data_IF_217732908246
#
_entry.id   IF_217732908246
#
_cell.length_a   1.000
_cell.length_b   1.000
_cell.length_c   1.000
_cell.angle_alpha   90.00
_cell.angle_beta   90.00
_cell.angle_gamma   90.00
#
_symmetry.space_group_name_H-M   'P 1'
#
loop_
_entity.id
_entity.type
_entity.pdbx_description
1 polymer ?
#
# COMPACT_ATOMS: atom_id res chain seq x y z
N UNK A 1 25.43 -10.91 24.04
CA UNK A 1 25.61 -11.16 22.54
C UNK A 1 23.83 -11.23 21.68
N UNK A 2 23.27 -11.63 22.63
CA UNK A 2 21.37 -11.83 22.28
C UNK A 2 20.98 -10.47 22.40
N UNK A 3 21.56 -9.52 23.58
CA UNK A 3 20.80 -7.99 23.74
C UNK A 3 20.85 -7.05 22.80
N UNK A 4 22.31 -7.35 21.95
CA UNK A 4 22.92 -7.11 20.94
C UNK A 4 22.06 -7.02 19.50
N UNK A 5 22.10 -8.16 19.04
CA UNK A 5 21.36 -8.76 18.24
C UNK A 5 19.60 -8.24 17.75
N UNK A 6 18.98 -8.00 19.44
CA UNK A 6 17.86 -7.93 19.52
C UNK A 6 17.96 -6.22 19.27
N UNK A 7 18.91 -5.48 19.39
CA UNK A 7 18.91 -4.18 19.55
C UNK A 7 19.40 -3.80 17.84
N UNK A 8 19.68 -4.49 17.06
CA UNK A 8 20.34 -4.81 16.12
C UNK A 8 18.99 -5.10 14.99
N UNK A 9 17.95 -5.42 15.31
CA UNK A 9 17.01 -6.37 14.91
C UNK A 9 16.08 -5.27 14.79
N UNK A 10 15.78 -4.38 15.79
CA UNK A 10 15.14 -3.14 15.92
C UNK A 10 15.19 -1.80 15.77
N UNK A 11 16.99 -2.17 14.91
CA UNK A 11 17.46 -1.07 14.22
C UNK A 11 16.73 -0.47 13.41
N UNK A 12 16.12 1.18 13.76
CA UNK A 12 15.25 1.73 12.80
C UNK A 12 15.29 1.62 11.07
N UNK A 13 14.94 1.11 10.27
CA UNK A 13 15.11 1.48 9.12
C UNK A 13 14.95 2.74 8.80
N UNK A 14 16.05 3.35 8.44
CA UNK A 14 16.00 4.88 8.05
C UNK A 14 14.56 5.03 6.80
N UNK A 15 13.70 5.93 7.37
CA UNK A 15 13.00 5.84 6.17
C UNK A 15 13.53 6.44 4.95
N UNK A 16 13.88 5.87 3.77
CA UNK A 16 14.27 5.78 2.73
C UNK A 16 13.48 7.14 2.06
N UNK A 17 13.76 8.55 1.95
CA UNK A 17 12.78 9.28 1.22
C UNK A 17 11.57 9.73 1.34
N UNK A 18 11.28 10.45 2.36
CA UNK A 18 9.32 10.86 2.59
C UNK A 18 8.92 11.50 1.05
N UNK A 19 7.96 10.46 0.30
CA UNK A 19 7.89 11.01 -1.10
C UNK A 19 7.21 12.28 -1.01
N UNK A 20 7.57 13.24 -1.21
CA UNK A 20 6.84 14.59 -0.89
C UNK A 20 5.19 14.75 -1.90
N UNK A 21 4.26 14.74 -1.62
CA UNK A 21 3.39 14.79 -2.29
C UNK A 21 3.27 15.78 -3.65
N UNK A 22 3.46 15.45 -4.65
CA UNK A 22 3.14 16.17 -5.69
C UNK A 22 2.53 17.73 -5.70
N UNK A 23 2.76 19.09 -5.93
CA UNK A 23 2.00 20.06 -5.62
C UNK A 23 0.60 19.96 -5.96
N UNK A 24 -0.16 19.40 -6.94
CA UNK A 24 -1.22 19.13 -7.66
C UNK A 24 -1.70 17.68 -7.21
N UNK A 25 -1.42 17.46 -6.03
CA UNK A 25 -2.11 16.04 -5.24
C UNK A 25 -3.52 16.07 -5.41
N UNK A 26 -3.86 17.28 -4.67
CA UNK A 26 -5.43 17.26 -4.80
C UNK A 26 -6.51 17.51 -5.74
N UNK A 27 -5.80 18.34 -7.25
CA UNK A 27 -6.76 17.71 -8.16
C UNK A 27 -7.02 16.69 -8.79
N UNK A 28 -5.44 15.99 -8.35
CA UNK A 28 -5.56 14.88 -8.88
C UNK A 28 -6.32 13.10 -8.26
N UNK A 29 -6.11 13.79 -7.13
CA UNK A 29 -7.41 13.34 -5.96
C UNK A 29 -8.96 13.41 -6.04
N UNK A 30 -8.92 14.54 -6.38
CA UNK A 30 -10.87 14.69 -6.91
C UNK A 30 -10.94 14.67 -8.34
N UNK A 31 -9.98 14.41 -9.24
CA UNK A 31 -9.94 13.93 -10.62
C UNK A 31 -10.43 11.90 -11.07
N UNK A 32 -9.17 11.41 -9.87
CA UNK A 32 -9.23 10.07 -10.05
C UNK A 32 -9.68 9.34 -9.06
N UNK A 33 -10.20 10.21 -7.38
CA UNK A 33 -10.42 9.14 -6.77
C UNK A 33 -11.46 9.82 -6.11
N UNK A 34 -13.24 9.04 -6.73
CA UNK A 34 -14.58 9.51 -6.44
C UNK A 34 -14.64 9.36 -5.22
N UNK A 35 -13.96 8.52 -4.30
CA UNK A 35 -14.54 8.63 -2.89
C UNK A 35 -13.89 10.24 -2.40
N UNK A 36 -12.42 10.69 -2.84
CA UNK A 36 -11.89 11.81 -2.12
C UNK A 36 -12.86 12.97 -2.74
N UNK A 37 -13.72 12.54 -3.41
CA UNK A 37 -14.30 14.07 -4.30
C UNK A 37 -15.54 14.00 -3.33
N UNK A 38 -16.25 13.43 -2.89
CA UNK A 38 -17.41 13.39 -2.00
C UNK A 38 -17.39 13.75 -0.32
N UNK A 39 -15.94 13.92 0.01
CA UNK A 39 -15.50 14.05 1.26
C UNK A 39 -16.08 15.79 1.48
N UNK A 40 -16.22 15.97 2.87
CA UNK A 40 -16.03 17.27 3.14
C UNK A 40 -14.55 18.31 3.59
N UNK A 41 -14.49 18.95 3.69
CA UNK A 41 -13.26 19.46 3.84
C UNK A 41 -12.16 18.97 4.92
N UNK A 42 -12.73 18.94 5.95
CA UNK A 42 -12.04 17.98 7.21
C UNK A 42 -11.75 16.43 6.85
N UNK A 43 -13.04 16.13 6.39
CA UNK A 43 -12.39 14.47 6.00
C UNK A 43 -11.18 14.45 5.31
N UNK A 44 -11.43 15.35 3.97
CA UNK A 44 -10.39 15.81 2.78
C UNK A 44 -8.86 16.31 3.66
N UNK A 45 -8.83 16.57 4.67
CA UNK A 45 -7.76 16.65 5.15
C UNK A 45 -7.15 15.69 5.90
N UNK A 46 -8.17 14.88 6.20
CA UNK A 46 -7.77 13.63 6.88
C UNK A 46 -7.29 12.34 6.62
N UNK A 47 -7.76 12.46 5.32
CA UNK A 47 -7.58 11.52 3.82
C UNK A 47 -6.38 12.03 3.21
N UNK A 48 -6.10 13.34 2.89
CA UNK A 48 -4.42 13.64 2.71
C UNK A 48 -3.52 13.46 3.45
N UNK A 49 -3.62 13.61 4.73
CA UNK A 49 -2.74 13.29 6.03
C UNK A 49 -2.49 11.60 6.19
N UNK A 50 -3.41 10.98 5.76
CA UNK A 50 -3.16 9.03 6.17
C UNK A 50 -3.07 8.58 4.71
N UNK A 51 -3.00 9.82 3.62
CA UNK A 51 -1.88 9.05 2.23
C UNK A 51 -0.65 9.25 2.41
N UNK A 52 -0.38 10.91 3.12
CA UNK A 52 1.14 10.88 3.61
C UNK A 52 1.76 10.00 4.10
N UNK A 53 0.95 9.83 5.49
CA UNK A 53 1.86 8.71 6.68
C UNK A 53 1.33 7.26 5.88
N UNK A 54 0.74 7.04 5.06
CA UNK A 54 1.05 5.35 4.25
C UNK A 54 2.58 5.58 3.44
N UNK A 55 2.29 6.24 2.68
CA UNK A 55 3.75 6.75 1.63
C UNK A 55 5.16 6.97 2.68
N UNK A 56 4.80 7.31 3.60
CA UNK A 56 5.96 7.44 4.82
C UNK A 56 6.28 6.15 5.50
N UNK A 57 5.08 5.24 5.89
CA UNK A 57 5.16 3.62 6.49
C UNK A 57 5.61 2.80 5.23
N UNK A 58 5.24 2.84 4.24
CA UNK A 58 4.79 1.76 2.70
C UNK A 58 6.21 2.05 1.65
N UNK A 59 7.25 0.98 1.71
CA UNK A 59 7.65 1.36 0.76
C UNK A 59 7.31 0.77 -0.57
N UNK A 60 7.02 1.83 -1.92
CA UNK A 60 6.45 1.49 -3.15
C UNK A 60 7.63 0.76 -4.12
N UNK A 61 7.48 -0.10 -4.67
CA UNK A 61 8.31 -0.52 -5.60
C UNK A 61 8.10 -1.19 -7.38
N UNK A 62 8.51 0.21 -7.80
CA UNK A 62 8.23 -0.49 -9.23
C UNK A 62 9.27 -1.38 -10.04
N UNK A 63 8.91 -2.78 -10.35
CA UNK A 63 8.95 -3.35 -10.96
C UNK A 63 9.18 -3.53 -12.39
N UNK A 64 10.26 -3.52 -13.16
CA UNK A 64 10.43 -3.04 -14.47
C UNK A 64 10.33 -2.25 -15.30
N UNK A 65 9.79 -1.45 -13.83
CA UNK A 65 9.29 0.28 -14.28
C UNK A 65 9.16 1.29 -13.23
N UNK A 66 9.41 2.40 -13.69
CA UNK A 66 9.39 3.42 -12.81
C UNK A 66 8.04 3.66 -11.92
N UNK A 67 7.85 4.01 -11.12
CA UNK A 67 6.18 4.32 -10.30
C UNK A 67 6.62 5.74 -10.06
N UNK A 68 5.53 6.35 -11.39
CA UNK A 68 5.04 7.81 -11.20
C UNK A 68 3.98 7.93 -10.06
N UNK A 69 4.40 9.74 -9.96
CA UNK A 69 4.09 10.17 -8.85
C UNK A 69 2.28 10.12 -8.69
N UNK A 70 1.63 9.94 -10.11
CA UNK A 70 0.43 9.53 -9.75
C UNK A 70 0.01 8.03 -9.25
N UNK A 71 0.92 7.12 -9.75
CA UNK A 71 1.09 6.16 -9.73
C UNK A 71 1.15 5.38 -7.63
N UNK A 72 1.68 6.35 -7.30
CA UNK A 72 2.15 6.26 -6.08
C UNK A 72 0.94 6.89 -5.27
N UNK A 73 0.81 8.01 -5.73
CA UNK A 73 -0.54 8.70 -4.91
C UNK A 73 -2.03 8.04 -5.09
N UNK A 74 -2.02 7.48 -5.81
CA UNK A 74 -3.69 6.52 -6.65
C UNK A 74 -3.66 4.76 -5.09
N UNK A 75 -2.46 4.71 -5.37
CA UNK A 75 -1.68 3.23 -4.58
C UNK A 75 -2.23 3.71 -3.05
N UNK A 76 -1.81 4.63 -2.69
CA UNK A 76 -1.85 4.79 -1.29
C UNK A 76 -3.28 5.49 -0.99
N UNK A 77 -3.61 5.61 -2.33
CA UNK A 77 -5.11 6.15 -1.89
C UNK A 77 -5.95 4.73 -1.78
N UNK A 78 -6.13 3.57 -2.72
CA UNK A 78 -6.13 2.57 -2.54
C UNK A 78 -5.85 2.27 -1.15
N UNK A 79 -5.32 2.09 -0.46
CA UNK A 79 -5.05 1.25 0.41
C UNK A 79 -5.65 2.34 1.60
N UNK A 80 -5.78 3.47 1.79
CA UNK A 80 -6.57 4.10 2.88
C UNK A 80 -8.03 4.17 2.77
N UNK A 81 -8.60 3.98 1.40
CA UNK A 81 -9.72 4.03 1.04
C UNK A 81 -10.77 3.15 2.47
N UNK A 82 -10.28 1.50 2.48
CA UNK A 82 -11.01 0.89 2.94
C UNK A 82 -10.85 0.72 4.77
N UNK A 83 -9.73 1.51 4.91
CA UNK A 83 -10.40 1.64 6.64
C UNK A 83 -10.15 3.37 6.48
N UNK A 84 -10.82 3.88 5.94
CA UNK A 84 -10.66 5.52 6.26
C UNK A 84 -11.85 5.74 7.67
N UNK A 85 -12.81 5.14 7.21
CA UNK A 85 -13.88 5.26 8.67
C UNK A 85 -13.16 4.19 10.14
N UNK A 86 -12.19 3.98 9.74
CA UNK A 86 -11.67 3.30 11.19
C UNK A 86 -10.71 4.25 11.68
N UNK A 87 -10.95 4.66 13.25
CA UNK A 87 -9.58 5.64 13.41
C UNK A 87 -8.75 4.97 14.46
N UNK A 88 -7.97 5.73 14.34
CA UNK A 88 -6.44 5.01 14.69
C UNK A 88 -5.64 3.51 13.78
N UNK A 89 -6.14 3.38 12.62
CA UNK A 89 -5.80 2.73 11.77
C UNK A 89 -4.54 2.40 10.90
N UNK A 90 -4.11 1.50 11.06
CA UNK A 90 -2.47 1.78 10.33
C UNK A 90 -2.12 0.18 9.76
N UNK A 91 -1.68 0.09 8.87
CA UNK A 91 -1.03 -1.66 8.16
C UNK A 91 0.17 -1.86 9.43
N UNK A 92 0.19 -2.91 10.25
CA UNK A 92 1.50 -3.29 10.94
C UNK A 92 2.33 -4.13 10.35
N UNK A 93 1.84 -4.88 9.18
CA UNK A 93 1.86 -5.98 8.37
C UNK A 93 2.39 -5.40 7.12
N UNK A 94 2.07 -4.29 6.43
CA UNK A 94 2.43 -4.31 5.27
C UNK A 94 3.60 -3.39 5.20
N UNK A 95 4.73 -3.44 4.63
CA UNK A 95 6.39 -2.93 4.70
C UNK A 95 6.39 -2.37 3.08
N UNK A 96 5.84 -3.33 2.22
CA UNK A 96 6.07 -2.98 0.63
C UNK A 96 4.75 -3.58 -0.57
N UNK A 97 4.89 -2.50 -1.22
CA UNK A 97 3.73 -2.72 -2.20
C UNK A 97 4.61 -3.02 -3.58
N UNK A 98 4.61 -4.21 -4.45
CA UNK A 98 4.92 -4.15 -5.46
C UNK A 98 4.45 -3.90 -7.18
N UNK A 99 4.61 -2.67 -7.59
CA UNK A 99 3.75 -2.10 -8.52
C UNK A 99 4.54 -3.15 -10.16
N UNK A 100 4.04 -4.15 -10.85
CA UNK A 100 4.17 -4.28 -12.05
C UNK A 100 3.47 -3.36 -12.89
N UNK A 101 4.44 -3.19 -14.60
CA UNK A 101 3.94 -2.99 -15.62
C UNK A 101 2.74 -4.06 -16.03
N UNK A 102 1.41 -4.03 -16.34
CA UNK A 102 0.47 -4.99 -17.01
C UNK A 102 -0.11 -5.45 -16.00
N UNK A 103 -1.45 -6.12 -16.31
CA UNK A 103 -2.16 -6.81 -15.49
C UNK A 103 -1.57 -8.14 -15.16
N UNK A 104 -1.65 -8.58 -13.67
CA UNK A 104 -1.24 -9.23 -13.18
C UNK A 104 -1.79 -10.89 -14.16
N UNK A 105 -0.91 -11.49 -14.75
CA UNK A 105 -0.79 -12.79 -15.99
C UNK A 105 -0.40 -13.89 -14.67
N UNK A 106 -1.14 -14.77 -14.24
CA UNK A 106 -1.42 -16.15 -13.62
C UNK A 106 -0.13 -16.86 -13.07
N UNK A 107 1.14 -16.27 -13.62
CA UNK A 107 2.23 -17.17 -12.99
C UNK A 107 3.03 -16.53 -11.90
N UNK A 108 2.51 -17.05 -10.97
CA UNK A 108 3.27 -17.84 -9.73
C UNK A 108 3.84 -19.22 -10.60
N UNK A 109 3.18 -19.57 -12.04
CA UNK A 109 3.52 -20.54 -12.60
C UNK A 109 3.57 -20.25 -14.37
N UNK A 110 4.89 -21.36 -15.28
CA UNK A 110 4.79 -21.07 -16.30
C UNK A 110 3.97 -21.80 -17.27
N UNK A 111 2.62 -21.50 -17.02
CA UNK A 111 1.89 -22.13 -18.45
C UNK A 111 0.23 -22.06 -18.28
N UNK A 112 -0.61 -21.35 -19.10
CA UNK A 112 -2.07 -21.77 -19.29
C UNK A 112 -2.71 -20.68 -19.56
N UNK A 113 -3.58 -20.40 -20.72
CA UNK A 113 -4.68 -19.41 -20.68
C UNK A 113 -5.52 -19.44 -19.91
N UNK A 114 -5.70 -18.41 -19.08
CA UNK A 114 -7.25 -17.34 -19.51
C UNK A 114 -6.76 -16.13 -18.10
N UNK A 115 -7.63 -14.88 -18.54
CA UNK A 115 -6.59 -13.91 -18.08
C UNK A 115 -8.26 -13.40 -17.31
N UNK A 116 -8.35 -13.15 -16.23
CA UNK A 116 -8.85 -11.49 -15.08
C UNK A 116 -8.50 -11.99 -13.58
N UNK A 117 -7.04 -12.26 -13.60
CA UNK A 117 -6.86 -11.72 -12.06
C UNK A 117 -6.34 -10.57 -11.44
N UNK A 118 -7.31 -9.63 -10.81
CA UNK A 118 -6.83 -8.18 -9.92
C UNK A 118 -5.82 -8.24 -9.23
N UNK A 119 -5.89 -9.50 -8.54
CA UNK A 119 -4.96 -9.24 -7.11
C UNK A 119 -4.89 -10.79 -6.82
N UNK A 120 -3.73 -11.37 -6.18
CA UNK A 120 -3.35 -12.36 -5.32
C UNK A 120 -3.37 -12.34 -3.89
N UNK A 121 -4.31 -13.07 -3.12
CA UNK A 121 -3.86 -12.79 -1.37
C UNK A 121 -3.35 -14.69 -1.36
N UNK A 122 -1.99 -14.24 -0.24
CA UNK A 122 -1.07 -15.36 0.02
C UNK A 122 -2.03 -16.30 0.83
N UNK A 123 -2.70 -17.21 0.28
CA UNK A 123 -3.22 -18.60 1.07
C UNK A 123 -1.84 -18.81 2.14
N UNK A 124 -2.23 -18.30 3.47
CA UNK A 124 -1.54 -18.50 4.63
C UNK A 124 -2.62 -20.14 4.73
N UNK A 125 -1.84 -21.21 5.44
CA UNK A 125 -2.38 -22.59 6.06
C UNK A 125 -3.17 -22.08 6.41
N UNK A 126 -4.89 -22.49 6.60
CA UNK A 126 -5.69 -21.78 7.74
C UNK A 126 -5.07 -23.11 8.76
N UNK A 127 -5.03 -22.61 10.12
CA UNK A 127 -4.17 -23.21 11.15
C UNK A 127 -5.27 -24.58 11.16
N UNK A 128 -5.15 -25.63 10.94
CA UNK A 128 -6.04 -26.57 11.40
C UNK A 128 -6.22 -26.75 13.06
N UNK A 129 -7.38 -25.97 13.67
CA UNK A 129 -7.92 -26.42 14.69
C UNK A 129 -8.39 -27.82 14.57
N UNK A 130 -7.60 -28.91 15.66
CA UNK A 130 -7.92 -30.12 15.87
C UNK A 130 -8.97 -29.89 17.47
N UNK A 131 -9.63 -30.41 17.30
CA UNK A 131 -10.74 -30.22 18.46
C UNK A 131 -11.96 -31.88 18.06
N UNK A 132 -11.53 -32.71 19.08
CA UNK A 132 -11.78 -34.19 19.56
C UNK A 132 -12.60 -34.32 18.32
#
# INVERSE_FOLDING_TARGET
MIIIIILAVFSRRKADATIPLPENYRELLNDYVKFYSQLDAAEKEQFEKRVEDFLAAVKITGVNAAAEDLDLLLIASGAVIPVFRIPDWQYINLHEVLLYPGSFNTEFDQSGADRNISGMVGSGAPAACNGH
#
